data_IF_087651661535
#
_entry.id   IF_087651661535
#
_cell.length_a   1.000
_cell.length_b   1.000
_cell.length_c   1.000
_cell.angle_alpha   90.00
_cell.angle_beta   90.00
_cell.angle_gamma   90.00
#
_symmetry.space_group_name_H-M   'P 1'
#
loop_
_entity.id
_entity.type
_entity.pdbx_description
1 polymer ?
#
# COMPACT_ATOMS: atom_id res chain seq x y z
N UNK A 1 20.56 -16.65 6.61
CA UNK A 1 19.21 -16.30 6.59
C UNK A 1 18.02 -15.81 5.80
N UNK A 2 17.14 -16.53 5.55
CA UNK A 2 16.56 -15.69 4.59
C UNK A 2 15.95 -14.28 5.32
N UNK A 3 16.11 -13.43 4.88
CA UNK A 3 15.19 -12.59 5.36
C UNK A 3 13.73 -12.96 5.08
N UNK A 4 12.89 -13.00 6.19
CA UNK A 4 12.00 -12.94 6.23
C UNK A 4 11.42 -12.37 5.63
N UNK A 5 9.98 -12.97 4.43
CA UNK A 5 9.44 -11.99 3.92
C UNK A 5 8.56 -11.09 4.81
N UNK A 6 8.87 -9.72 4.94
CA UNK A 6 8.41 -9.39 5.76
C UNK A 6 6.92 -8.57 4.94
N UNK A 7 5.89 -8.38 5.16
CA UNK A 7 4.81 -7.92 4.41
C UNK A 7 5.03 -6.03 4.15
N UNK A 8 4.89 -5.73 3.13
CA UNK A 8 4.73 -4.54 2.19
C UNK A 8 3.72 -4.00 2.12
N UNK A 9 3.26 -2.93 2.27
CA UNK A 9 1.87 -1.76 1.56
C UNK A 9 2.24 -1.26 1.03
N UNK A 10 1.88 -0.82 -0.19
CA UNK A 10 1.82 0.73 -0.74
C UNK A 10 0.39 1.16 -1.05
N UNK A 11 0.10 2.50 -0.19
CA UNK A 11 -1.12 3.30 -1.03
C UNK A 11 -0.95 3.86 -2.29
N UNK A 12 -1.25 3.86 -3.19
CA UNK A 12 -1.52 5.04 -4.30
C UNK A 12 -2.97 5.50 -4.22
N UNK A 13 -2.36 6.95 -4.92
CA UNK A 13 -3.95 7.73 -5.48
C UNK A 13 -3.21 8.07 -6.57
N UNK A 14 -4.41 8.73 -7.48
CA UNK A 14 -4.74 8.72 -8.92
C UNK A 14 -6.06 9.57 -9.29
N UNK A 15 -5.92 10.90 -8.70
CA UNK A 15 -6.74 12.36 -9.12
C UNK A 15 -6.40 12.42 -10.42
N UNK A 16 -7.58 12.39 -10.97
CA UNK A 16 -7.17 12.53 -12.70
C UNK A 16 -7.39 14.37 -12.96
N UNK A 17 -7.70 15.00 -11.82
CA UNK A 17 -8.06 16.08 -12.33
C UNK A 17 -6.81 17.44 -11.92
N UNK A 18 -6.29 16.53 -10.92
CA UNK A 18 -5.61 16.91 -9.73
C UNK A 18 -3.44 16.15 -10.23
N UNK A 19 -3.84 15.54 -10.18
CA UNK A 19 -2.64 14.28 -10.38
C UNK A 19 -2.29 14.42 -11.96
N UNK A 20 -0.92 14.52 -12.78
CA UNK A 20 0.17 14.24 -14.20
C UNK A 20 -0.23 12.43 -13.99
N UNK A 21 0.19 11.83 -13.25
CA UNK A 21 0.42 10.60 -12.96
C UNK A 21 -0.18 9.74 -11.09
N UNK A 22 -0.27 9.00 -11.27
CA UNK A 22 -0.20 7.95 -9.99
C UNK A 22 0.51 8.36 -8.83
N UNK A 23 -0.11 8.89 -7.51
CA UNK A 23 1.16 8.90 -6.82
C UNK A 23 1.47 8.17 -5.44
N UNK A 24 2.91 7.56 -4.94
CA UNK A 24 2.89 6.81 -3.72
C UNK A 24 2.19 7.85 -2.35
N UNK A 25 1.31 7.66 -1.83
CA UNK A 25 0.69 8.27 -0.63
C UNK A 25 1.34 7.96 0.62
N UNK A 26 1.35 6.86 0.52
CA UNK A 26 2.42 6.14 1.72
C UNK A 26 3.04 4.60 1.49
N UNK A 27 3.78 4.44 2.41
CA UNK A 27 4.70 3.12 2.17
C UNK A 27 5.44 2.63 3.67
N UNK A 28 5.03 1.62 3.61
CA UNK A 28 5.77 0.63 4.98
C UNK A 28 5.89 -1.30 4.66
N UNK A 29 6.38 -1.10 5.95
CA UNK A 29 6.82 -3.07 6.05
C UNK A 29 6.53 -3.14 7.61
N UNK A 30 6.02 -4.32 7.40
CA UNK A 30 5.52 -5.00 8.76
C UNK A 30 4.21 -4.64 9.61
N UNK A 31 4.82 -3.91 11.22
CA UNK A 31 3.57 -3.17 11.71
C UNK A 31 3.31 -1.77 10.70
N UNK A 32 3.99 -1.15 9.94
CA UNK A 32 3.13 0.03 9.18
C UNK A 32 2.30 -0.57 8.37
N UNK A 33 2.91 -1.63 7.71
CA UNK A 33 1.67 -2.12 5.75
C UNK A 33 0.81 -2.79 6.74
N UNK A 34 0.33 -3.51 8.09
CA UNK A 34 -0.66 -3.73 8.88
C UNK A 34 -1.29 -2.55 8.78
N UNK A 35 -1.07 -1.24 9.52
CA UNK A 35 -1.16 -0.34 9.68
C UNK A 35 -2.13 0.58 8.26
N UNK A 36 -1.20 0.44 7.19
CA UNK A 36 -1.94 1.22 6.21
C UNK A 36 -2.96 0.22 5.53
N UNK A 37 -3.13 -0.90 5.71
CA UNK A 37 -4.45 -1.89 5.29
C UNK A 37 -5.70 -1.65 6.07
N UNK A 38 -5.49 -1.93 7.50
CA UNK A 38 -6.50 -1.27 8.41
C UNK A 38 -7.09 -0.08 7.85
N UNK A 39 -6.30 1.00 7.60
CA UNK A 39 -6.93 1.80 7.05
C UNK A 39 -7.56 2.30 6.00
N UNK A 40 -7.00 1.52 4.91
CA UNK A 40 -7.98 1.49 3.89
C UNK A 40 -8.71 0.63 4.25
N UNK A 41 -9.41 -0.60 4.62
CA UNK A 41 -10.74 -0.89 5.01
C UNK A 41 -11.46 -0.52 5.62
N UNK A 42 -10.94 0.51 6.47
CA UNK A 42 -11.83 1.61 7.32
C UNK A 42 -12.41 2.42 6.05
N UNK A 43 -11.74 3.18 5.60
CA UNK A 43 -12.16 3.78 4.24
C UNK A 43 -12.37 3.51 3.19
N UNK A 44 -12.29 1.87 3.02
CA UNK A 44 -13.72 1.91 1.74
C UNK A 44 -13.03 1.73 0.27
N UNK A 45 -11.13 2.07 1.14
CA UNK A 45 -10.14 1.99 -0.49
C UNK A 45 -10.25 0.31 -0.64
N UNK A 46 -9.56 -0.10 -2.23
CA UNK A 46 -9.82 -1.57 -2.75
C UNK A 46 -7.78 -1.91 -1.66
N UNK A 47 -8.06 -2.84 -1.61
CA UNK A 47 -6.67 -3.61 -1.85
C UNK A 47 -6.70 -4.95 -2.49
N UNK A 48 -5.55 -4.61 -3.64
CA UNK A 48 -4.87 -5.93 -4.39
C UNK A 48 -3.79 -6.32 -3.60
N UNK A 49 -4.14 -7.64 -3.33
CA UNK A 49 -2.45 -8.36 -2.85
C UNK A 49 -1.66 -8.76 -4.65
N UNK A 50 -0.56 -8.11 -4.33
CA UNK A 50 0.34 -8.53 -5.73
C UNK A 50 1.34 -9.02 -5.13
N UNK A 51 1.69 -10.18 -5.95
CA UNK A 51 3.03 -11.43 -5.55
C UNK A 51 4.26 -10.85 -5.72
N UNK A 52 3.96 -10.36 -7.10
CA UNK A 52 5.51 -10.31 -7.78
C UNK A 52 5.86 -9.08 -7.23
N UNK A 53 5.58 -8.24 -6.28
CA UNK A 53 5.69 -7.04 -5.82
C UNK A 53 6.36 -7.22 -4.29
N UNK A 54 6.19 -7.98 -3.74
CA UNK A 54 6.44 -8.28 -2.08
C UNK A 54 8.02 -8.77 -1.89
#
# INVERSE_FOLDING_TARGET
MKEKDMEKAVALRYDTEKDEVPVVVAKGQGFIAEKIKEIAWESGVPIKEDRELA
#
